data_IF_235754296709
#
_entry.id   IF_235754296709
#
_cell.length_a   1.000
_cell.length_b   1.000
_cell.length_c   1.000
_cell.angle_alpha   90.00
_cell.angle_beta   90.00
_cell.angle_gamma   90.00
#
_symmetry.space_group_name_H-M   'P 1'
#
loop_
_entity.id
_entity.type
_entity.pdbx_description
1 polymer ?
#
# COMPACT_ATOMS: atom_id res chain seq x y z
N UNK A 1 -23.80 -9.86 -16.26
CA UNK A 1 -22.99 -9.88 -15.07
C UNK A 1 -21.35 -9.72 -15.12
N UNK A 2 -20.71 -8.03 -14.68
CA UNK A 2 -19.38 -7.75 -14.42
C UNK A 2 -18.51 -8.64 -14.07
N UNK A 3 -17.87 -9.26 -15.07
CA UNK A 3 -16.49 -9.93 -14.60
C UNK A 3 -16.06 -9.42 -13.80
N UNK A 4 -15.21 -10.11 -12.32
CA UNK A 4 -14.58 -9.50 -11.42
C UNK A 4 -13.50 -10.40 -11.65
N UNK A 5 -12.55 -9.61 -11.71
CA UNK A 5 -11.14 -10.20 -12.09
C UNK A 5 -10.50 -9.79 -10.73
N UNK A 6 -9.84 -11.16 -10.85
CA UNK A 6 -9.21 -11.63 -9.38
C UNK A 6 -7.78 -10.62 -9.08
N UNK A 7 -7.51 -10.47 -10.18
CA UNK A 7 -6.22 -10.03 -10.03
C UNK A 7 -6.27 -8.46 -10.29
N UNK A 8 -4.62 -7.48 -10.71
CA UNK A 8 -4.59 -6.31 -10.70
C UNK A 8 -4.45 -6.52 -12.38
N UNK A 9 -5.79 -5.35 -13.28
CA UNK A 9 -5.79 -6.03 -15.02
C UNK A 9 -4.45 -4.60 -15.39
N UNK A 10 -3.78 -4.10 -14.50
CA UNK A 10 -2.75 -3.04 -15.18
C UNK A 10 -3.86 -1.54 -15.20
N UNK A 11 -2.99 -0.33 -15.03
CA UNK A 11 -3.89 0.62 -15.10
C UNK A 11 -4.27 1.01 -16.48
N UNK A 12 -5.71 1.74 -15.83
CA UNK A 12 -6.15 2.73 -17.11
C UNK A 12 -5.47 3.59 -17.90
N UNK A 13 -6.34 3.90 -19.14
CA UNK A 13 -5.72 5.06 -19.57
C UNK A 13 -5.51 6.27 -19.17
N UNK A 14 -6.01 7.01 -18.00
CA UNK A 14 -5.85 7.85 -17.23
C UNK A 14 -4.83 7.52 -15.73
N UNK A 15 -4.77 6.13 -15.43
CA UNK A 15 -3.78 6.11 -14.70
C UNK A 15 -2.20 5.92 -15.42
N UNK A 16 -2.45 5.33 -16.55
CA UNK A 16 -1.24 5.05 -17.61
C UNK A 16 -0.44 6.85 -17.81
N UNK A 17 -1.74 7.36 -18.09
CA UNK A 17 -1.14 8.95 -18.67
C UNK A 17 -0.34 9.18 -17.56
N UNK A 18 -0.92 9.39 -15.94
CA UNK A 18 -0.65 9.99 -14.94
C UNK A 18 0.86 9.58 -14.91
N UNK A 19 1.62 8.14 -14.87
CA UNK A 19 2.54 7.36 -15.02
C UNK A 19 3.71 7.69 -15.71
N UNK A 20 3.19 8.15 -17.17
CA UNK A 20 3.84 8.72 -18.15
C UNK A 20 4.30 10.04 -17.21
N UNK A 21 3.37 11.05 -16.81
CA UNK A 21 3.87 12.08 -16.51
C UNK A 21 4.95 12.02 -15.36
N UNK A 22 5.25 10.74 -14.82
CA UNK A 22 6.48 10.90 -13.82
C UNK A 22 7.42 11.52 -13.80
N UNK A 23 7.98 12.23 -13.18
CA UNK A 23 9.35 13.24 -13.22
C UNK A 23 10.71 12.36 -13.05
N UNK A 24 10.42 11.70 -14.13
CA UNK A 24 11.60 10.53 -14.50
C UNK A 24 13.23 11.30 -14.61
N UNK A 25 13.40 12.20 -15.33
CA UNK A 25 14.42 13.18 -15.66
C UNK A 25 15.14 14.08 -14.18
N UNK A 26 14.28 14.17 -13.80
CA UNK A 26 14.48 14.43 -12.00
C UNK A 26 15.09 13.56 -11.14
N UNK A 27 14.20 12.31 -10.93
CA UNK A 27 15.19 11.78 -10.58
C UNK A 27 16.65 10.98 -11.10
N UNK A 28 16.61 10.97 -12.47
CA UNK A 28 18.02 10.74 -13.12
C UNK A 28 19.05 11.76 -12.75
N UNK A 29 18.52 12.95 -13.01
CA UNK A 29 19.16 13.73 -12.84
C UNK A 29 19.75 15.18 -11.68
N UNK A 30 19.11 14.24 -10.64
CA UNK A 30 19.63 14.72 -9.30
C UNK A 30 20.44 14.74 -8.72
N UNK A 31 20.76 15.93 -8.05
CA UNK A 31 22.28 15.90 -7.59
C UNK A 31 22.96 15.40 -6.56
N UNK A 32 22.04 14.89 -5.85
CA UNK A 32 22.63 13.79 -4.63
C UNK A 32 23.50 12.16 -5.64
N UNK A 33 22.82 12.05 -6.49
CA UNK A 33 23.23 10.92 -7.00
C UNK A 33 22.66 9.48 -6.17
N UNK A 34 21.71 9.74 -6.09
CA UNK A 34 21.24 9.07 -4.56
C UNK A 34 19.83 7.94 -4.70
N UNK A 35 19.79 8.25 -5.99
CA UNK A 35 18.50 7.03 -6.76
C UNK A 35 19.34 5.88 -7.99
N UNK A 36 18.22 4.55 -8.12
CA UNK A 36 18.75 3.89 -8.80
C UNK A 36 17.89 3.59 -9.61
N UNK A 37 18.42 4.64 -10.84
CA UNK A 37 17.76 4.82 -12.08
C UNK A 37 17.79 3.90 -13.32
N UNK A 38 18.88 3.10 -13.06
CA UNK A 38 18.93 2.14 -14.46
C UNK A 38 18.01 1.41 -14.76
N UNK A 39 16.80 0.57 -14.07
CA UNK A 39 15.71 -0.14 -13.85
C UNK A 39 14.35 0.69 -14.30
N UNK A 40 14.40 1.76 -14.27
CA UNK A 40 12.89 2.52 -14.55
C UNK A 40 12.42 2.79 -12.92
N UNK A 41 11.29 3.17 -13.32
CA UNK A 41 10.44 3.63 -11.61
C UNK A 41 9.74 2.73 -11.45
N UNK A 42 9.60 2.16 -10.37
CA UNK A 42 8.03 1.19 -9.45
C UNK A 42 7.24 2.49 -9.37
N UNK A 43 5.76 1.87 -9.74
CA UNK A 43 4.90 2.90 -10.15
C UNK A 43 3.71 2.34 -8.76
N UNK A 44 3.19 1.34 -8.89
CA UNK A 44 2.69 0.73 -7.80
C UNK A 44 2.18 -0.49 -7.86
N UNK A 45 1.34 -1.27 -7.31
CA UNK A 45 0.88 -2.46 -6.55
C UNK A 45 -0.41 -2.58 -6.20
N UNK A 46 -1.70 -3.49 -6.73
CA UNK A 46 -2.86 -3.76 -6.38
C UNK A 46 -3.84 -3.16 -7.30
N UNK A 47 -5.30 -2.52 -6.92
CA UNK A 47 -5.77 -2.10 -7.68
C UNK A 47 -5.95 -0.87 -8.01
N UNK A 48 -6.34 -0.62 -9.24
CA UNK A 48 -6.31 1.05 -10.02
C UNK A 48 -7.76 1.17 -10.36
N UNK A 49 -8.79 0.03 -9.90
CA UNK A 49 -9.90 -0.09 -10.75
C UNK A 49 -11.25 0.56 -10.20
N UNK A 50 -11.34 1.38 -8.84
CA UNK A 50 -12.29 1.83 -7.90
C UNK A 50 -12.78 0.56 -6.75
N UNK A 51 -12.50 -0.18 -6.87
CA UNK A 51 -12.00 -0.89 -5.57
C UNK A 51 -11.68 -0.80 -4.57
N UNK A 52 -10.57 -0.28 -4.37
CA UNK A 52 -9.82 0.02 -3.01
C UNK A 52 -10.29 0.56 -2.24
N UNK A 53 -9.87 0.02 -1.09
CA UNK A 53 -10.37 0.32 0.46
C UNK A 53 -9.14 0.92 1.03
N UNK A 54 -7.67 0.44 0.95
CA UNK A 54 -6.73 0.36 1.54
C UNK A 54 -5.03 1.31 0.78
N UNK A 55 -5.55 2.28 1.07
CA UNK A 55 -3.94 3.01 0.84
C UNK A 55 -2.84 2.91 1.34
N UNK A 56 -2.21 2.14 0.85
CA UNK A 56 -0.63 1.91 1.77
C UNK A 56 1.12 2.59 0.93
N UNK A 57 1.52 3.17 1.40
CA UNK A 57 2.53 3.99 1.47
C UNK A 57 4.19 3.30 1.79
N UNK A 58 4.93 2.74 1.32
CA UNK A 58 6.13 2.04 1.23
C UNK A 58 7.18 3.13 1.48
N UNK A 59 8.47 3.24 1.06
CA UNK A 59 9.15 4.46 1.70
C UNK A 59 9.74 4.49 -0.21
N UNK A 60 10.22 3.11 -0.51
CA UNK A 60 11.09 3.24 -1.68
C UNK A 60 11.83 2.02 -2.37
N UNK A 61 11.61 1.68 -3.80
CA UNK A 61 11.80 0.31 -4.68
C UNK A 61 13.00 -0.58 -3.81
N UNK A 62 12.76 -1.75 -3.41
CA UNK A 62 14.03 -2.58 -3.01
C UNK A 62 14.37 -3.40 -4.34
N UNK A 63 15.59 -4.03 -4.44
CA UNK A 63 15.98 -4.94 -5.21
C UNK A 63 14.62 -5.83 -6.04
N UNK A 64 14.09 -6.75 -4.99
CA UNK A 64 13.16 -7.22 -5.39
C UNK A 64 12.08 -6.22 -6.37
N UNK A 65 11.48 -5.56 -5.41
CA UNK A 65 10.37 -4.44 -6.51
C UNK A 65 11.33 -4.17 -7.51
N UNK A 66 12.46 -3.85 -8.06
CA UNK A 66 12.81 -3.33 -8.92
C UNK A 66 12.70 -4.51 -9.97
N UNK A 67 13.48 -5.42 -9.40
CA UNK A 67 13.23 -6.49 -11.06
C UNK A 67 11.64 -6.76 -10.99
N UNK A 68 10.65 -7.03 -10.23
CA UNK A 68 8.98 -7.52 -10.27
C UNK A 68 7.99 -6.30 -11.28
N UNK A 69 8.56 -5.29 -11.35
CA UNK A 69 8.15 -3.62 -11.26
C UNK A 69 6.84 -3.42 -10.45
N UNK A 70 6.89 -4.37 -9.03
CA UNK A 70 5.73 -3.91 -7.78
C UNK A 70 6.50 -3.37 -7.16
N UNK A 71 5.63 -2.73 -6.04
CA UNK A 71 5.79 -2.57 -4.80
C UNK A 71 5.32 -3.32 -4.08
N UNK A 72 6.52 -3.16 -2.80
CA UNK A 72 5.82 -4.40 -1.70
C UNK A 72 5.99 -5.96 -2.12
N UNK A 73 7.07 -6.23 -2.82
CA UNK A 73 7.14 -7.72 -3.37
C UNK A 73 8.11 -8.48 -2.81
N UNK A 74 8.82 -9.69 -2.45
CA UNK A 74 9.92 -10.16 -1.77
C UNK A 74 9.51 -10.46 -0.37
N UNK A 75 10.46 -10.47 0.86
CA UNK A 75 10.51 -10.69 2.37
C UNK A 75 9.25 -9.67 2.97
N UNK A 76 9.77 -8.44 2.36
CA UNK A 76 9.20 -6.96 3.27
C UNK A 76 7.36 -7.78 2.82
N UNK A 77 7.60 -7.59 1.24
CA UNK A 77 5.61 -7.66 0.95
C UNK A 77 5.76 -9.18 0.96
N UNK A 78 5.97 -10.12 1.78
CA UNK A 78 5.03 -11.58 2.27
C UNK A 78 4.59 -11.23 3.61
N UNK A 79 5.82 -10.25 4.29
CA UNK A 79 4.92 -9.89 5.75
C UNK A 79 3.49 -8.54 5.55
N UNK A 80 3.34 -7.63 4.44
CA UNK A 80 2.94 -6.97 4.20
C UNK A 80 1.31 -7.92 3.73
N UNK A 81 1.87 -8.90 2.78
CA UNK A 81 0.48 -9.51 2.35
C UNK A 81 -0.29 -10.54 3.91
N UNK A 82 0.73 -10.88 4.51
CA UNK A 82 0.24 -11.31 5.99
C UNK A 82 -0.76 -10.60 7.28
N UNK A 83 -0.54 -9.36 6.74
CA UNK A 83 -0.92 -8.28 7.68
C UNK A 83 -2.60 -7.74 7.05
N UNK A 84 -2.50 -7.90 5.83
CA UNK A 84 -3.74 -7.50 4.90
C UNK A 84 -4.50 -8.68 5.01
N UNK A 85 -4.54 -10.25 4.70
CA UNK A 85 -4.70 -11.43 5.40
C UNK A 85 -5.40 -11.58 6.78
N UNK A 86 -4.79 -10.90 7.86
CA UNK A 86 -5.42 -10.94 8.94
C UNK A 86 -5.97 -9.64 9.12
N UNK A 87 -6.46 -8.89 8.28
CA UNK A 87 -7.21 -7.67 7.89
C UNK A 87 -8.59 -7.93 7.29
N UNK A 88 -8.36 -8.85 6.22
CA UNK A 88 -9.53 -9.42 5.69
C UNK A 88 -9.40 -9.12 4.30
N UNK A 89 -8.41 -8.36 3.68
CA UNK A 89 -8.17 -7.38 2.76
C UNK A 89 -7.38 -8.69 1.77
N UNK A 90 -7.60 -8.85 0.85
CA UNK A 90 -6.76 -9.73 -0.31
C UNK A 90 -6.90 -9.00 -1.88
N UNK A 91 -7.65 -8.09 -2.07
CA UNK A 91 -7.53 -7.47 -3.38
C UNK A 91 -7.96 -6.09 -3.59
N UNK A 92 -8.59 -5.91 -2.07
CA UNK A 92 -8.94 -3.82 -2.11
C UNK A 92 -7.97 -3.13 -1.83
N UNK A 93 -6.84 -3.48 -2.31
CA UNK A 93 -5.52 -2.29 -2.20
C UNK A 93 -4.97 -1.97 -3.20
N UNK A 94 -4.29 -0.95 -2.81
CA UNK A 94 -3.19 -0.17 -3.87
C UNK A 94 -2.15 0.20 -2.81
N UNK A 95 -0.78 -0.03 -3.40
CA UNK A 95 0.76 0.27 -2.63
C UNK A 95 1.21 1.38 -3.34
N UNK A 96 1.46 2.17 -2.95
CA UNK A 96 2.28 3.43 -3.43
C UNK A 96 4.10 3.37 -2.93
N UNK A 97 5.34 3.84 -3.32
CA UNK A 97 6.38 3.92 -2.52
C UNK A 97 5.91 5.70 -2.63
N UNK A 98 7.02 6.41 -1.60
CA UNK A 98 7.48 7.44 -1.59
C UNK A 98 8.11 7.97 -2.43
N UNK A 99 9.26 6.95 -3.02
CA UNK A 99 10.34 7.51 -4.02
C UNK A 99 9.61 6.81 -5.22
N UNK A 100 10.03 7.05 -6.88
CA UNK A 100 9.95 6.24 -7.42
C UNK A 100 10.60 5.21 -7.86
N UNK A 101 11.76 5.41 -7.53
CA UNK A 101 13.13 4.91 -7.80
C UNK A 101 13.91 4.39 -6.70
N UNK A 102 14.42 3.05 -6.39
CA UNK A 102 15.30 2.67 -4.80
C UNK A 102 16.62 3.78 -4.72
N UNK A 103 16.25 3.71 -2.88
CA UNK A 103 17.45 4.78 -3.40
C UNK A 103 18.78 3.89 -2.94
N UNK A 104 19.70 4.18 -3.09
CA UNK A 104 21.18 4.12 -2.40
C UNK A 104 21.82 4.43 -1.24
N UNK A 105 21.45 3.47 -0.32
CA UNK A 105 22.22 3.41 0.98
C UNK A 105 20.85 3.63 2.06
N UNK A 106 20.75 4.09 2.92
CA UNK A 106 19.35 4.40 3.87
C UNK A 106 18.66 5.33 3.95
N UNK A 107 17.50 5.58 4.70
CA UNK A 107 16.56 6.70 4.44
C UNK A 107 17.37 7.32 5.49
N UNK A 108 17.48 8.52 5.23
CA UNK A 108 18.60 9.71 6.45
C UNK A 108 18.25 10.81 6.47
N UNK A 109 18.47 11.74 7.08
CA UNK A 109 17.87 13.32 7.15
C UNK A 109 18.22 13.98 5.20
N UNK A 110 19.19 13.60 4.40
CA UNK A 110 19.41 14.27 3.82
C UNK A 110 18.05 13.19 2.55
N UNK A 111 17.48 12.37 2.35
CA UNK A 111 16.86 11.39 1.88
C UNK A 111 15.30 12.13 2.25
N UNK A 112 15.56 11.97 3.15
CA UNK A 112 14.38 13.13 4.13
C UNK A 112 13.70 14.54 3.64
N UNK A 113 14.91 15.39 3.06
CA UNK A 113 15.06 16.57 2.66
C UNK A 113 14.04 16.67 1.29
N UNK A 114 15.11 15.10 0.65
CA UNK A 114 14.66 15.32 -0.89
C UNK A 114 12.82 14.54 -0.79
N UNK A 115 12.56 13.27 0.06
CA UNK A 115 11.22 13.48 -0.23
C UNK A 115 10.32 14.41 -0.53
N UNK A 116 10.28 15.45 0.24
CA UNK A 116 9.57 16.89 0.35
C UNK A 116 9.89 18.18 -0.87
N UNK A 117 10.64 17.63 -1.39
CA UNK A 117 11.57 18.77 -2.65
C UNK A 117 10.03 18.67 -3.57
N UNK A 118 9.71 19.75 -3.73
CA UNK A 118 8.65 20.02 -4.70
C UNK A 118 8.02 19.00 -5.77
N UNK A 119 8.98 18.74 -6.75
CA UNK A 119 8.77 18.01 -7.64
C UNK A 119 8.40 16.63 -7.46
N UNK A 120 8.89 15.77 -6.49
CA UNK A 120 8.53 14.77 -5.94
C UNK A 120 7.38 14.63 -5.21
N UNK A 121 7.26 15.41 -4.20
CA UNK A 121 6.23 15.45 -3.36
C UNK A 121 4.54 15.90 -4.46
N UNK A 122 4.58 16.83 -5.19
CA UNK A 122 3.40 17.68 -5.61
C UNK A 122 3.11 15.82 -7.14
N UNK A 123 3.82 15.55 -6.89
CA UNK A 123 3.36 14.47 -8.26
C UNK A 123 3.28 13.11 -7.33
N UNK A 124 4.08 12.54 -5.98
CA UNK A 124 3.51 11.51 -5.03
C UNK A 124 1.97 12.02 -4.83
N UNK A 125 1.72 13.08 -4.25
CA UNK A 125 0.60 13.58 -3.75
C UNK A 125 -0.22 13.80 -4.62
N UNK A 126 -0.62 14.06 -6.09
CA UNK A 126 -1.54 13.52 -6.90
C UNK A 126 -1.43 11.97 -7.48
N UNK A 127 -0.64 11.17 -7.27
CA UNK A 127 -1.26 9.79 -7.15
C UNK A 127 -2.61 9.51 -6.08
N UNK A 128 -1.87 10.17 -4.67
CA UNK A 128 -2.72 10.05 -3.26
C UNK A 128 -3.96 10.50 -3.93
N UNK A 129 -4.16 11.78 -4.25
CA UNK A 129 -5.44 12.73 -4.83
C UNK A 129 -6.01 11.53 -5.32
N UNK A 130 -6.08 11.50 -6.71
CA UNK A 130 -6.40 10.54 -7.43
C UNK A 130 -7.01 9.05 -7.21
N UNK A 131 -6.09 8.43 -6.14
CA UNK A 131 -6.61 7.35 -5.43
C UNK A 131 -7.79 7.65 -4.49
N UNK A 132 -7.94 8.89 -3.74
CA UNK A 132 -9.01 8.94 -3.24
C UNK A 132 -10.47 9.56 -3.95
N UNK A 133 -9.85 10.53 -5.05
CA UNK A 133 -11.30 10.76 -5.95
C UNK A 133 -11.90 9.66 -6.64
N UNK A 134 -10.79 7.80 -6.74
CA UNK A 134 -11.71 7.31 -7.99
C UNK A 134 -11.99 6.11 -6.53
N UNK A 135 -11.99 6.06 -5.56
CA UNK A 135 -12.07 5.23 -4.61
C UNK A 135 -12.33 5.39 -3.02
N UNK A 136 -13.41 4.53 -2.61
CA UNK A 136 -13.79 4.26 -1.58
C UNK A 136 -12.91 4.00 -0.18
N UNK A 137 -11.79 4.94 0.05
CA UNK A 137 -10.73 4.80 1.02
C UNK A 137 -10.86 4.54 2.30
N UNK A 138 -10.90 3.86 3.05
CA UNK A 138 -11.32 3.45 4.27
C UNK A 138 -10.31 3.24 5.80
N UNK A 139 -9.35 3.20 5.12
CA UNK A 139 -7.88 3.72 5.75
C UNK A 139 -6.85 3.87 5.01
N UNK A 140 -5.61 4.18 5.05
CA UNK A 140 -4.22 4.80 4.89
C UNK A 140 -3.17 3.57 5.90
N UNK A 141 -2.24 3.37 5.58
CA UNK A 141 -0.84 2.73 6.06
C UNK A 141 0.61 3.39 5.26
N UNK A 142 1.04 3.65 6.66
CA UNK A 142 2.58 3.91 6.06
C UNK A 142 3.41 2.95 6.99
N UNK A 143 4.42 2.73 5.90
CA UNK A 143 5.67 1.79 6.71
C UNK A 143 6.61 2.26 6.34
N UNK A 144 7.40 3.22 7.79
CA UNK A 144 8.24 3.10 8.41
C UNK A 144 8.39 5.21 8.15
N UNK A 145 9.42 5.57 8.33
CA UNK A 145 9.41 6.89 8.80
C UNK A 145 9.46 8.04 7.03
N UNK A 146 10.04 7.35 6.30
CA UNK A 146 9.90 8.02 4.66
C UNK A 146 8.82 7.66 4.15
N UNK A 147 7.93 6.55 4.64
CA UNK A 147 5.96 6.47 4.22
C UNK A 147 5.34 7.56 4.62
N UNK A 148 5.77 7.87 6.42
CA UNK A 148 5.04 8.82 7.65
C UNK A 148 5.12 9.89 6.59
N UNK A 149 6.48 10.75 6.87
CA UNK A 149 7.02 12.18 6.04
C UNK A 149 5.69 12.08 4.83
N UNK A 150 5.69 10.77 3.99
CA UNK A 150 4.83 11.46 2.82
C UNK A 150 3.77 11.75 3.15
N UNK A 151 3.21 10.82 3.62
CA UNK A 151 1.73 11.14 4.22
C UNK A 151 1.98 12.85 5.33
N UNK A 152 2.61 12.93 6.07
CA UNK A 152 2.43 14.25 6.60
C UNK A 152 2.59 15.00 5.80
N UNK A 153 3.18 15.35 4.62
CA UNK A 153 3.39 15.95 3.59
C UNK A 153 2.71 15.73 2.77
N UNK A 154 1.39 15.71 3.08
CA UNK A 154 0.47 15.42 1.94
C UNK A 154 -1.17 16.15 2.52
N UNK A 155 -0.91 17.63 1.99
CA UNK A 155 -2.11 18.13 2.16
C UNK A 155 -3.37 17.98 2.24
N UNK A 156 -3.64 17.31 0.67
CA UNK A 156 -5.05 16.73 0.38
C UNK A 156 -5.48 15.39 1.25
N UNK A 157 -4.78 15.42 2.52
CA UNK A 157 -4.68 13.64 3.52
C UNK A 157 -6.12 14.04 3.92
N UNK A 158 -7.22 12.71 3.46
CA UNK A 158 -8.75 13.43 4.30
C UNK A 158 -8.87 12.86 5.86
N UNK A 159 -8.84 14.47 6.70
CA UNK A 159 -8.63 14.16 8.35
C UNK A 159 -9.81 12.82 8.69
N UNK A 160 -10.98 12.18 7.88
CA UNK A 160 -12.23 11.25 8.50
C UNK A 160 -11.17 9.61 8.20
N UNK A 161 -10.57 10.00 7.52
CA UNK A 161 -9.92 8.81 7.23
C UNK A 161 -8.50 8.48 8.26
N UNK A 162 -8.70 7.10 9.03
CA UNK A 162 -7.51 6.55 9.92
C UNK A 162 -6.38 6.46 9.05
N UNK A 163 -5.06 7.23 9.76
CA UNK A 163 -3.89 6.44 9.13
C UNK A 163 -3.01 5.82 10.11
N UNK A 164 -2.78 4.46 10.09
CA UNK A 164 -1.72 3.95 10.49
C UNK A 164 -0.21 3.91 10.22
N UNK A 165 0.52 4.46 11.55
CA UNK A 165 2.06 4.45 10.65
C UNK A 165 2.26 2.65 11.46
N UNK A 166 3.02 2.37 10.65
CA UNK A 166 3.69 1.01 10.82
C UNK A 166 5.12 1.05 10.69
N UNK A 167 5.67 0.12 11.16
CA UNK A 167 7.05 -0.02 10.94
C UNK A 167 7.44 -0.65 10.18
N UNK A 168 8.30 -0.42 9.17
CA UNK A 168 8.74 -0.67 7.93
C UNK A 168 8.67 -2.71 7.87
N UNK A 169 8.17 -2.85 6.78
CA UNK A 169 8.53 -4.54 7.14
C UNK A 169 9.84 -5.49 6.95
N UNK A 170 10.69 -4.26 6.71
CA UNK A 170 11.98 -5.05 6.63
C UNK A 170 13.01 -5.05 8.39
N UNK A 171 12.06 -4.38 9.20
CA UNK A 171 12.83 -4.02 10.67
C UNK A 171 12.18 -5.73 11.17
N UNK A 172 13.13 -5.95 12.54
CA UNK A 172 13.47 -6.67 13.04
C UNK A 172 12.22 -7.29 13.57
N UNK A 173 11.54 -8.87 13.74
CA UNK A 173 10.36 -8.98 14.19
C UNK A 173 9.81 -8.55 15.33
N UNK A 174 10.77 -8.30 16.56
CA UNK A 174 11.24 -7.72 17.52
C UNK A 174 10.57 -6.32 17.38
N UNK A 175 10.71 -6.05 17.19
CA UNK A 175 10.10 -4.25 16.55
C UNK A 175 8.75 -4.41 15.77
N UNK A 176 8.92 -5.01 14.66
CA UNK A 176 7.64 -5.07 13.77
C UNK A 176 6.21 -5.68 14.55
N UNK A 177 6.53 -6.69 15.25
CA UNK A 177 5.42 -7.55 15.38
C UNK A 177 4.53 -6.62 16.80
N UNK A 178 5.02 -5.99 17.69
CA UNK A 178 4.44 -5.31 18.52
C UNK A 178 3.56 -4.35 18.07
N UNK A 179 4.22 -3.29 17.26
CA UNK A 179 3.45 -2.31 16.78
C UNK A 179 2.57 -3.04 15.97
N UNK A 180 2.87 -3.99 15.14
CA UNK A 180 1.75 -3.98 13.97
C UNK A 180 0.45 -5.22 14.88
N UNK A 181 1.05 -5.61 15.40
CA UNK A 181 -0.18 -6.41 16.49
C UNK A 181 -0.98 -5.61 17.20
N UNK A 182 -0.68 -4.36 17.89
CA UNK A 182 -1.43 -3.04 18.51
C UNK A 182 -2.40 -2.61 17.86
N UNK A 183 -1.95 -1.78 16.48
CA UNK A 183 -2.56 -1.46 15.73
C UNK A 183 -3.55 -2.74 14.83
N UNK A 184 -3.82 -3.58 14.97
CA UNK A 184 -4.84 -4.44 14.05
C UNK A 184 -5.67 -4.64 14.78
N UNK A 185 -6.44 -4.52 15.42
CA UNK A 185 -7.85 -4.70 15.79
C UNK A 185 -8.56 -3.29 15.90
N UNK A 186 -7.48 -2.07 15.72
CA UNK A 186 -8.22 -0.81 15.07
C UNK A 186 -8.25 -0.86 13.59
N UNK A 187 -7.38 -1.50 13.07
CA UNK A 187 -7.56 -1.54 11.58
C UNK A 187 -8.62 -2.41 10.91
N UNK A 188 -8.77 -3.77 11.61
CA UNK A 188 -9.56 -4.47 11.33
C UNK A 188 -11.09 -3.88 11.46
N UNK A 189 -11.09 -2.75 12.63
CA UNK A 189 -12.36 -2.19 12.69
C UNK A 189 -12.53 -1.32 11.74
N UNK A 190 -11.34 -0.38 11.37
CA UNK A 190 -11.90 0.25 9.98
C UNK A 190 -11.97 0.08 8.69
N UNK A 191 -11.67 -1.31 8.63
CA UNK A 191 -11.48 -1.88 7.21
C UNK A 191 -13.06 -2.97 6.49
N UNK A 192 -13.32 -2.59 5.60
CA UNK A 192 -14.64 -3.83 5.85
C UNK A 192 -13.78 -4.66 4.75
N UNK A 193 -13.68 -6.60 5.50
CA UNK A 193 -12.96 -7.41 4.63
C UNK A 193 -13.40 -7.39 3.34
N UNK A 194 -13.07 -8.25 2.22
CA UNK A 194 -13.20 -8.58 1.23
C UNK A 194 -14.56 -9.61 1.39
N UNK A 195 -14.70 -9.99 0.10
CA UNK A 195 -16.44 -10.57 0.45
C UNK A 195 -16.08 -12.34 0.16
N UNK A 196 -14.45 -12.28 0.32
CA UNK A 196 -14.11 -13.79 0.09
C UNK A 196 -12.66 -13.88 0.62
N UNK A 197 -12.71 -13.67 1.90
CA UNK A 197 -11.45 -13.89 2.71
C UNK A 197 -10.94 -15.41 3.44
N UNK A 198 -10.02 -16.02 3.41
CA UNK A 198 -9.64 -17.07 4.37
C UNK A 198 -8.95 -16.65 5.92
N UNK A 199 -9.70 -16.82 6.86
CA UNK A 199 -9.00 -16.50 8.23
C UNK A 199 -7.82 -17.70 8.29
N UNK A 200 -6.42 -17.32 8.12
CA UNK A 200 -6.00 -18.64 8.64
C UNK A 200 -5.55 -18.32 10.16
N UNK A 201 -5.92 -19.16 10.62
CA UNK A 201 -5.95 -19.05 12.30
C UNK A 201 -4.64 -19.37 12.45
N UNK A 202 -3.28 -18.53 13.16
CA UNK A 202 -2.01 -19.32 13.41
C UNK A 202 -1.69 -19.51 14.39
N UNK A 203 -2.57 -19.15 15.17
CA UNK A 203 -2.48 -19.69 16.87
C UNK A 203 -2.27 -20.66 17.27
N UNK A 204 -2.79 -22.05 16.39
CA UNK A 204 -2.14 -23.24 16.91
C UNK A 204 -1.15 -24.10 16.01
N UNK A 205 -0.75 -24.48 16.54
CA UNK A 205 0.98 -25.23 16.32
C UNK A 205 0.22 -26.39 14.78
N UNK A 206 -0.71 -27.01 14.56
CA UNK A 206 -1.24 -27.68 13.88
C UNK A 206 -1.74 -26.80 12.93
N UNK A 207 -1.76 -27.24 11.60
CA UNK A 207 -2.13 -26.50 10.23
C UNK A 207 -3.83 -27.24 10.51
N UNK A 208 -4.86 -26.17 10.89
CA UNK A 208 -6.30 -26.29 10.93
C UNK A 208 -6.84 -25.62 10.28
N UNK A 209 -6.87 -26.05 8.72
CA UNK A 209 -7.71 -25.11 8.00
C UNK A 209 -9.11 -25.06 8.09
N UNK A 210 -9.40 -24.17 9.30
CA UNK A 210 -10.67 -24.40 9.44
C UNK A 210 -10.91 -23.26 8.57
N UNK A 211 -12.16 -23.33 7.78
CA UNK A 211 -13.00 -22.59 6.62
C UNK A 211 -14.11 -22.02 7.74
N UNK A 212 -13.86 -20.96 8.05
CA UNK A 212 -14.91 -19.80 8.62
C UNK A 212 -15.45 -19.20 7.31
N UNK A 213 -16.39 -20.05 6.89
CA UNK A 213 -17.75 -19.44 5.91
C UNK A 213 -18.29 -18.54 6.70
N UNK A 214 -17.99 -17.48 7.22
CA UNK A 214 -19.19 -16.59 7.84
C UNK A 214 -20.85 -16.59 7.22
N UNK A 215 -21.80 -17.12 7.57
CA UNK A 215 -23.08 -17.24 7.28
C UNK A 215 -23.33 -15.47 6.50
N UNK A 216 -23.65 -15.45 5.19
CA UNK A 216 -24.34 -14.71 4.83
C UNK A 216 -25.97 -14.48 5.37
N UNK A 217 -26.07 -13.25 6.10
CA UNK A 217 -27.56 -12.93 6.68
C UNK A 217 -28.42 -12.65 5.40
N UNK A 218 -28.67 -14.37 5.77
CA UNK A 218 -30.58 -14.06 5.04
C UNK A 218 -30.96 -12.98 5.33
N UNK A 219 -31.42 -12.18 3.96
CA UNK A 219 -32.62 -11.24 4.69
C UNK A 219 -33.70 -11.95 4.48
N UNK A 220 -34.59 -12.29 5.66
CA UNK A 220 -35.77 -12.93 5.94
C UNK A 220 -36.63 -11.95 4.47
N UNK A 221 -37.31 -13.04 3.39
CA UNK A 221 -38.45 -12.27 3.00
C UNK A 221 -39.20 -12.34 3.85
N UNK A 222 -39.73 -10.87 4.19
CA UNK A 222 -41.34 -11.45 4.87
C UNK A 222 -42.41 -11.43 3.96
N UNK A 223 -42.57 -12.28 3.70
CA UNK A 223 -44.38 -12.64 2.82
C UNK A 223 -45.26 -11.51 3.53
N UNK A 224 -46.04 -11.26 2.63
CA UNK A 224 -46.72 -10.13 3.37
C UNK A 224 -47.49 -9.71 1.27
#
# INVERSE_FOLDING_TARGET
>A
MATTFKFDKGPSASWAKRFFEAPRAYYVNHPSGRFRTEFGPVYYRGRLDGITKLLIVGQDPSTDEILAQRNLVGASGQRVQRLLNKVGISKSYVMFNTFLFGIKGQMDAAMNAIAVEPTILNYRNSLFDKVIAENAIQAIISFGNGADLAINNWPGRPAAIPWFQLHHPSASESIVLPNWNANLNNLHAAVAPDKYWIVLDFTTSKPCIRLKVLPCHRVSAHDG
#
